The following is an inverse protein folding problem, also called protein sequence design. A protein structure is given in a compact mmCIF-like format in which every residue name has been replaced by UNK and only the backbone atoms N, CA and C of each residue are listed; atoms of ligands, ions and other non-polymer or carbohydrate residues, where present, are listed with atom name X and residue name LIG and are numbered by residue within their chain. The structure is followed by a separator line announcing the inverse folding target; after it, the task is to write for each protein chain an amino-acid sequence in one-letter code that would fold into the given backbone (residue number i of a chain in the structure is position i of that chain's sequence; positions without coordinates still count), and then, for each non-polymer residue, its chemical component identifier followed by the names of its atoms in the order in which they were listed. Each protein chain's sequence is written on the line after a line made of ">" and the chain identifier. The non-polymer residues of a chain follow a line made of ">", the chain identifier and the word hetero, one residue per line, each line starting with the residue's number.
data_IF_330765264700
#
_entry.id   IF_330765264700
#
_cell.length_a   1.000
_cell.length_b   1.000
_cell.length_c   1.000
_cell.angle_alpha   90.00
_cell.angle_beta   90.00
_cell.angle_gamma   90.00
#
_symmetry.space_group_name_H-M   'P 1'
#
loop_
_entity.id
_entity.type
_entity.pdbx_description
1 polymer ?
#
# COMPACT_ATOMS: atom_id res chain seq x y z
N UNK A 1 27.88 -13.87 -12.74
CA UNK A 1 26.92 -12.37 -12.73
C UNK A 1 26.15 -12.43 -11.59
N UNK A 2 25.94 -11.22 -10.45
CA UNK A 2 25.03 -10.78 -9.98
C UNK A 2 23.39 -11.73 -10.25
N UNK A 3 23.14 -12.32 -9.32
CA UNK A 3 21.87 -12.58 -9.86
C UNK A 3 20.90 -11.32 -9.82
N UNK A 4 19.60 -11.04 -10.62
CA UNK A 4 18.85 -10.25 -10.60
C UNK A 4 17.85 -9.90 -9.26
N UNK A 5 17.63 -8.87 -8.23
CA UNK A 5 16.97 -8.95 -7.68
C UNK A 5 15.07 -9.77 -8.23
N UNK A 6 14.79 -10.54 -7.20
CA UNK A 6 13.18 -11.05 -7.68
C UNK A 6 12.25 -9.75 -6.50
N UNK A 7 11.68 -9.25 -7.12
CA UNK A 7 10.53 -8.44 -6.98
C UNK A 7 8.84 -8.50 -6.98
N UNK A 8 8.39 -8.48 -6.57
CA UNK A 8 7.05 -9.28 -5.93
C UNK A 8 6.13 -7.98 -6.25
N UNK A 9 5.02 -7.77 -6.92
CA UNK A 9 4.06 -6.60 -7.35
C UNK A 9 2.77 -7.19 -7.30
N UNK A 10 1.89 -6.37 -6.39
CA UNK A 10 0.72 -6.52 -6.09
C UNK A 10 0.23 -5.11 -6.07
N UNK A 11 -1.43 -4.89 -5.68
CA UNK A 11 -2.09 -4.10 -5.37
C UNK A 11 -3.45 -4.31 -4.50
N UNK A 12 -4.13 -3.24 -4.81
CA UNK A 12 -5.80 -3.28 -4.09
C UNK A 12 -6.37 -2.83 -5.62
N UNK A 13 -6.35 -2.08 -6.37
CA UNK A 13 -7.35 -1.47 -7.55
C UNK A 13 -7.32 -2.60 -8.60
N UNK A 14 -6.84 -3.97 -8.68
CA UNK A 14 -7.02 -4.79 -9.59
C UNK A 14 -5.36 -5.12 -10.61
N UNK A 15 -5.65 -5.81 -10.94
CA UNK A 15 -4.27 -6.81 -12.02
C UNK A 15 -3.90 -5.75 -13.39
N UNK A 16 -5.46 -5.07 -13.57
CA UNK A 16 -5.28 -4.09 -15.24
C UNK A 16 -5.19 -2.56 -14.96
N UNK A 17 -5.03 -2.29 -13.67
CA UNK A 17 -5.02 -0.98 -12.81
C UNK A 17 -3.75 -0.17 -13.50
N UNK A 18 -3.96 0.75 -13.75
CA UNK A 18 -2.90 1.77 -14.47
C UNK A 18 -1.84 2.06 -13.57
N UNK A 19 -1.81 2.36 -12.21
CA UNK A 19 -0.95 2.50 -11.26
C UNK A 19 0.11 1.38 -11.19
N UNK A 20 -0.76 -0.11 -11.64
CA UNK A 20 0.43 -1.60 -10.72
C UNK A 20 1.20 -1.50 -12.55
N UNK A 21 0.70 -1.21 -13.37
CA UNK A 21 1.03 -1.29 -15.16
C UNK A 21 2.59 -0.22 -14.89
N UNK A 22 2.08 0.69 -14.51
CA UNK A 22 3.02 1.84 -14.25
C UNK A 22 4.56 0.93 -13.36
N UNK A 23 4.22 0.90 -12.27
CA UNK A 23 4.81 -0.35 -11.53
C UNK A 23 5.83 -1.55 -11.99
N UNK A 24 5.04 -1.93 -12.61
CA UNK A 24 5.26 -2.82 -13.63
C UNK A 24 6.99 -2.72 -14.53
N UNK A 25 6.36 -1.55 -15.06
CA UNK A 25 7.26 -0.53 -16.26
C UNK A 25 8.49 -0.43 -15.63
N UNK A 26 8.68 0.45 -14.05
CA UNK A 26 9.45 0.51 -13.66
C UNK A 26 10.45 -0.64 -12.99
N UNK A 27 10.20 -1.30 -12.25
CA UNK A 27 10.27 -2.61 -11.54
C UNK A 27 10.98 -3.48 -12.81
N UNK A 28 10.84 -3.64 -14.30
CA UNK A 28 11.25 -4.48 -15.09
C UNK A 28 12.60 -3.97 -15.34
N UNK A 29 12.74 -2.28 -14.71
CA UNK A 29 14.48 -1.89 -15.50
C UNK A 29 15.27 -2.28 -13.75
N UNK A 30 14.52 -2.77 -12.89
CA UNK A 30 15.11 -2.66 -11.14
C UNK A 30 15.59 -4.70 -11.70
N UNK A 31 14.75 -5.22 -11.64
CA UNK A 31 14.63 -6.93 -11.44
C UNK A 31 14.10 -7.72 -11.99
N UNK A 32 13.81 -8.79 -11.94
CA UNK A 32 13.05 -10.03 -12.00
C UNK A 32 11.57 -9.66 -11.27
N UNK A 33 10.64 -9.65 -12.22
CA UNK A 33 9.34 -8.99 -11.76
C UNK A 33 8.19 -10.25 -11.88
N UNK A 34 7.96 -10.82 -10.56
CA UNK A 34 6.32 -11.54 -11.05
C UNK A 34 5.24 -10.42 -10.11
N UNK A 35 4.02 -10.37 -10.89
CA UNK A 35 2.86 -9.67 -10.44
C UNK A 35 1.98 -10.81 -9.95
N UNK A 36 1.30 -10.39 -8.04
CA UNK A 36 0.15 -11.17 -8.15
C UNK A 36 -0.59 -10.47 -7.62
N UNK A 37 -2.19 -9.74 -8.34
CA UNK A 37 -2.45 -9.23 -7.85
C UNK A 37 -3.93 -9.43 -7.91
N UNK A 38 -5.25 -8.82 -6.97
CA UNK A 38 -6.55 -9.34 -7.30
C UNK A 38 -7.01 -9.03 -8.97
N UNK A 39 -8.03 -9.79 -9.22
CA UNK A 39 -8.78 -9.88 -10.89
C UNK A 39 -9.73 -8.68 -10.59
N UNK A 40 -10.10 -8.28 -9.03
CA UNK A 40 -11.09 -7.46 -9.50
C UNK A 40 -10.58 -6.31 -7.91
N UNK A 41 -11.25 -5.02 -8.48
CA UNK A 41 -10.77 -3.92 -6.96
C UNK A 41 -11.19 -4.53 -5.59
N UNK A 42 -10.37 -4.34 -4.45
CA UNK A 42 -10.35 -4.89 -3.36
C UNK A 42 -10.31 -3.27 -2.02
N UNK A 43 -11.02 -2.26 -3.17
CA UNK A 43 -10.67 -0.93 -1.89
C UNK A 43 -11.07 -1.46 -0.75
N UNK A 44 -10.71 -0.69 0.37
CA UNK A 44 -11.16 -0.64 1.85
C UNK A 44 -11.03 -1.49 2.63
N UNK A 45 -10.12 -2.82 2.29
CA UNK A 45 -10.67 -4.44 2.49
C UNK A 45 -9.55 -4.10 3.69
N UNK A 46 -8.78 -3.24 3.82
CA UNK A 46 -7.63 -3.36 5.08
C UNK A 46 -6.61 -4.29 4.83
N UNK A 47 -6.27 -5.09 6.26
CA UNK A 47 -5.59 -6.51 6.40
C UNK A 47 -6.47 -7.95 6.58
N UNK A 48 -7.71 -7.50 5.53
CA UNK A 48 -8.86 -8.79 5.07
C UNK A 48 -7.15 -10.19 4.78
N UNK A 49 -7.50 -11.38 5.40
CA UNK A 49 -7.66 -12.35 4.89
C UNK A 49 -8.42 -13.02 4.24
N UNK A 50 -8.81 -14.17 3.26
CA UNK A 50 -9.65 -15.38 2.77
C UNK A 50 -9.08 -16.62 3.64
N UNK A 51 -10.04 -16.88 4.61
CA UNK A 51 -9.75 -18.16 5.48
C UNK A 51 -10.86 -19.22 5.26
N UNK A 52 -12.49 -18.71 4.87
CA UNK A 52 -13.59 -19.71 4.65
C UNK A 52 -13.68 -20.13 3.11
N UNK A 53 -13.36 -19.55 2.40
CA UNK A 53 -13.42 -19.51 1.10
C UNK A 53 -11.89 -19.90 -0.29
N UNK A 54 -12.51 -20.55 -1.27
CA UNK A 54 -11.10 -20.75 -2.54
C UNK A 54 -10.25 -19.63 -2.43
N UNK A 55 -9.07 -19.74 -2.74
CA UNK A 55 -8.35 -18.61 -3.82
C UNK A 55 -8.13 -19.16 -5.20
N UNK A 56 -8.88 -18.58 -6.10
CA UNK A 56 -8.50 -19.26 -7.60
C UNK A 56 -7.31 -17.72 -8.21
N UNK A 57 -6.28 -18.55 -8.79
CA UNK A 57 -5.22 -18.19 -9.41
C UNK A 57 -4.85 -18.47 -10.60
N UNK A 58 -4.90 -17.34 -11.70
CA UNK A 58 -4.52 -17.61 -13.12
C UNK A 58 -3.89 -17.21 -13.53
N UNK A 59 -2.90 -17.40 -14.77
CA UNK A 59 -1.67 -16.85 -15.07
C UNK A 59 -1.83 -16.41 -16.26
N UNK A 60 -1.71 -14.97 -16.36
CA UNK A 60 -2.20 -13.62 -17.10
C UNK A 60 -1.31 -13.27 -17.78
N UNK A 61 -1.31 -12.54 -18.75
CA UNK A 61 -0.87 -11.76 -20.06
C UNK A 61 -1.64 -10.66 -20.01
N UNK A 62 -0.80 -9.45 -19.59
CA UNK A 62 -1.50 -8.30 -19.55
C UNK A 62 -0.52 -7.29 -20.50
N UNK A 63 0.68 -7.23 -20.59
CA UNK A 63 1.21 -6.33 -21.04
C UNK A 63 2.52 -7.27 -21.93
N UNK A 64 3.08 -6.59 -22.81
CA UNK A 64 4.66 -7.37 -23.54
C UNK A 64 5.60 -6.82 -22.74
N UNK A 65 5.80 -7.98 -21.93
CA UNK A 65 7.35 -7.82 -21.19
C UNK A 65 8.05 -9.17 -20.63
N UNK A 66 9.45 -9.23 -19.93
CA UNK A 66 9.69 -9.95 -19.08
C UNK A 66 9.15 -10.40 -18.23
N UNK A 67 7.90 -9.97 -17.32
CA UNK A 67 7.40 -10.44 -16.16
C UNK A 67 6.68 -11.41 -16.43
N UNK A 68 6.43 -12.42 -15.23
CA UNK A 68 5.10 -13.20 -15.28
C UNK A 68 4.22 -13.01 -14.58
N UNK A 69 2.98 -12.82 -14.82
CA UNK A 69 1.51 -12.11 -14.36
C UNK A 69 0.74 -13.14 -13.59
N UNK A 70 0.30 -13.08 -12.51
CA UNK A 70 -0.93 -13.96 -12.12
C UNK A 70 -2.00 -13.19 -11.51
N UNK A 71 -3.46 -13.25 -11.72
CA UNK A 71 -4.68 -12.37 -10.92
C UNK A 71 -5.26 -13.78 -10.15
N UNK A 72 -5.48 -13.43 -8.90
CA UNK A 72 -6.35 -14.33 -8.30
C UNK A 72 -7.63 -13.71 -7.35
N UNK A 73 -8.75 -13.84 -6.84
CA UNK A 73 -9.70 -13.92 -6.43
C UNK A 73 -9.67 -13.35 -4.82
N UNK A 74 -8.49 -13.45 -4.45
CA UNK A 74 -7.96 -12.72 -2.76
C UNK A 74 -7.94 -10.97 -2.55
N UNK A 75 -7.88 -11.27 -1.80
CA UNK A 75 -7.12 -9.78 -0.95
C UNK A 75 -6.01 -9.15 -1.41
N UNK A 76 -5.52 -8.29 -1.48
CA UNK A 76 -3.89 -7.92 -1.57
C UNK A 76 -2.65 -8.27 -0.47
N UNK A 77 -3.58 -8.84 0.63
CA UNK A 77 -2.53 -9.73 1.51
C UNK A 77 -2.44 -11.28 1.24
N UNK A 78 -3.31 -11.59 0.43
CA UNK A 78 -3.67 -13.07 0.34
C UNK A 78 -2.81 -13.09 -1.24
N UNK A 79 -2.57 -12.47 -1.63
CA UNK A 79 -1.44 -12.29 -3.53
C UNK A 79 -0.97 -12.33 -2.53
N UNK A 80 -0.36 -11.70 -1.96
CA UNK A 80 1.44 -12.04 -1.04
C UNK A 80 1.84 -13.73 -0.50
N UNK A 81 0.36 -13.85 0.10
CA UNK A 81 0.88 -15.34 1.02
C UNK A 81 0.76 -15.99 -0.32
N UNK A 82 0.06 -16.25 -1.54
CA UNK A 82 0.14 -17.42 -2.29
C UNK A 82 1.17 -17.00 -3.12
N UNK A 83 1.92 -15.35 -3.58
CA UNK A 83 2.63 -15.71 -4.09
C UNK A 83 4.01 -16.53 -3.50
N UNK A 84 4.06 -15.86 -2.35
CA UNK A 84 5.19 -16.21 -1.30
C UNK A 84 5.69 -17.80 -0.93
N UNK A 85 4.52 -18.66 -0.91
CA UNK A 85 4.35 -19.82 -1.00
C UNK A 85 4.19 -21.14 -1.50
N UNK A 86 3.25 -20.75 -2.60
CA UNK A 86 2.50 -21.95 -3.11
C UNK A 86 3.62 -21.28 -5.23
N UNK A 87 3.56 -19.31 -5.56
CA UNK A 87 3.85 -19.35 -7.07
C UNK A 87 5.40 -19.28 -7.17
N UNK A 88 6.01 -18.89 -5.56
CA UNK A 88 7.81 -18.14 -6.34
C UNK A 88 8.55 -19.31 -5.73
N UNK A 89 9.27 -19.50 -6.62
CA UNK A 89 10.51 -20.90 -5.78
C UNK A 89 11.43 -19.96 -4.96
N UNK A 90 11.75 -18.89 -4.64
CA UNK A 90 12.51 -18.52 -3.56
C UNK A 90 11.66 -17.13 -3.16
N UNK A 91 11.84 -16.35 -1.82
CA UNK A 91 11.80 -15.28 -1.22
C UNK A 91 12.15 -14.24 -2.05
N UNK A 92 10.80 -13.07 -2.12
CA UNK A 92 11.63 -11.89 -3.05
C UNK A 92 12.57 -11.06 -2.30
N UNK A 93 13.39 -10.37 -3.21
CA UNK A 93 14.17 -9.60 -2.47
C UNK A 93 13.69 -8.13 -2.08
N UNK A 94 12.35 -7.80 -2.69
CA UNK A 94 11.65 -6.82 -2.39
C UNK A 94 10.30 -6.90 -2.79
N UNK A 95 9.22 -6.66 -1.92
CA UNK A 95 7.62 -6.71 -2.64
C UNK A 95 7.77 -5.34 -2.99
N UNK A 96 6.91 -4.83 -3.38
CA UNK A 96 6.15 -3.58 -4.29
C UNK A 96 4.49 -3.44 -4.31
N UNK A 97 3.66 -2.26 -3.68
CA UNK A 97 2.41 -2.68 -3.75
C UNK A 97 1.82 -1.33 -4.27
N UNK A 98 1.01 -1.42 -5.00
CA UNK A 98 0.38 0.14 -5.52
C UNK A 98 0.54 0.23 -7.38
N UNK A 99 0.47 1.58 -7.74
CA UNK A 99 0.26 2.65 -7.32
C UNK A 99 -1.48 3.10 -7.22
N UNK A 100 -1.48 3.26 -5.75
CA UNK A 100 -2.88 3.14 -5.52
C UNK A 100 -3.39 4.93 -5.86
N UNK A 101 -5.06 4.88 -6.17
CA UNK A 101 -5.64 5.85 -6.22
C UNK A 101 -6.02 6.14 -4.82
N UNK A 102 -5.17 7.45 -4.75
CA UNK A 102 -5.76 8.14 -3.52
C UNK A 102 -4.76 8.23 -2.17
N UNK A 103 -5.16 8.91 -1.42
CA UNK A 103 -4.11 8.35 -0.05
C UNK A 103 -3.97 7.16 0.67
N UNK A 104 -3.48 7.01 1.02
CA UNK A 104 -2.88 6.20 2.27
C UNK A 104 -1.88 6.42 3.60
N UNK A 105 -1.71 8.15 3.31
CA UNK A 105 -1.35 8.47 4.58
C UNK A 105 -2.05 8.85 6.18
N UNK A 106 -1.56 9.00 6.99
CA UNK A 106 -2.32 8.98 8.15
C UNK A 106 -2.85 8.09 8.72
N UNK A 107 -4.41 8.42 9.12
CA UNK A 107 -4.94 6.80 9.77
C UNK A 107 -5.40 6.01 8.12
N UNK A 108 -5.51 6.26 7.20
CA UNK A 108 -5.55 5.86 6.06
C UNK A 108 -4.95 4.51 5.54
N UNK A 109 -3.83 4.47 6.47
CA UNK A 109 -3.02 3.11 6.19
C UNK A 109 -3.87 1.92 7.01
N UNK A 110 -4.58 2.33 7.90
CA UNK A 110 -5.67 1.41 8.74
C UNK A 110 -6.38 0.37 7.35
N UNK A 111 -7.00 1.40 6.72
CA UNK A 111 -7.70 0.82 5.84
C UNK A 111 -7.76 0.02 4.46
N UNK A 112 -6.17 0.60 4.20
CA UNK A 112 -5.79 0.67 3.08
C UNK A 112 -5.25 -0.67 2.57
N UNK A 113 -5.62 -1.37 1.55
CA UNK A 113 -5.43 -2.77 0.88
C UNK A 113 -3.65 -2.62 0.29
N UNK A 114 -3.50 -1.74 -0.20
CA UNK A 114 -1.80 -1.26 -0.45
C UNK A 114 -1.15 -1.95 0.45
N UNK A 115 -1.51 -1.37 1.41
CA UNK A 115 -0.23 -1.31 2.46
C UNK A 115 -0.61 -2.37 3.28
N UNK A 116 -1.64 -3.19 3.45
CA UNK A 116 -2.23 -4.39 3.82
C UNK A 116 -1.12 -5.37 3.07
N UNK A 117 -0.85 -5.32 2.15
CA UNK A 117 -0.03 -6.19 1.35
C UNK A 117 1.70 -5.97 1.63
N UNK A 118 2.13 -4.64 1.14
CA UNK A 118 3.15 -3.80 2.22
C UNK A 118 3.62 -4.94 3.67
N UNK A 119 2.37 -4.36 4.24
CA UNK A 119 2.80 -5.14 5.69
C UNK A 119 3.21 -6.73 6.01
N UNK A 120 2.07 -7.28 4.43
CA UNK A 120 2.22 -8.97 4.75
C UNK A 120 3.51 -9.59 4.00
N UNK A 121 3.90 -8.68 3.32
CA UNK A 121 5.16 -9.24 3.02
C UNK A 121 6.40 -8.75 4.05
N UNK A 122 6.55 -7.06 5.07
CA UNK A 122 6.98 -7.29 6.13
C UNK A 122 7.25 -8.73 6.85
N UNK A 123 5.37 -8.94 7.26
CA UNK A 123 4.98 -10.00 7.92
C UNK A 123 5.97 -11.71 7.52
N UNK A 124 6.23 -11.44 6.36
CA UNK A 124 7.04 -12.42 5.48
C UNK A 124 8.59 -12.38 5.63
N UNK A 125 8.91 -11.06 6.20
CA UNK A 125 10.54 -10.72 5.99
C UNK A 125 11.08 -10.24 5.05
N UNK A 126 10.28 -9.53 4.42
CA UNK A 126 10.42 -9.37 3.04
C UNK A 126 10.50 -7.24 2.77
N UNK A 127 11.62 -6.82 2.99
CA UNK A 127 10.98 -5.27 2.50
C UNK A 127 10.10 -5.16 1.58
N UNK A 128 9.77 -4.32 1.82
CA UNK A 128 8.54 -3.91 1.49
C UNK A 128 8.30 -1.94 1.13
N UNK A 129 7.58 -1.59 0.13
CA UNK A 129 7.16 -0.40 0.07
C UNK A 129 5.54 -0.41 -0.80
N UNK A 130 4.39 0.24 -0.02
CA UNK A 130 3.33 0.89 -0.24
C UNK A 130 3.59 2.39 -1.15
N UNK A 131 3.14 2.23 -2.52
CA UNK A 131 3.30 3.18 -3.37
C UNK A 131 1.43 3.98 -3.22
N UNK A 132 1.13 5.48 -3.05
CA UNK A 132 0.32 5.73 -3.22
C UNK A 132 0.27 6.93 -3.94
N UNK A 133 -0.89 7.61 -4.72
CA UNK A 133 -0.73 9.09 -5.47
C UNK A 133 -1.92 9.71 -4.78
N UNK A 134 -1.78 10.78 -3.99
CA UNK A 134 -3.14 11.89 -3.86
C UNK A 134 -3.46 12.27 -4.67
N UNK A 135 -4.34 11.55 -5.77
CA UNK A 135 -4.90 12.05 -6.66
C UNK A 135 -6.33 10.84 -6.96
N UNK A 136 -7.57 11.18 -6.85
CA UNK A 136 -8.79 10.37 -7.11
C UNK A 136 -9.33 10.18 -7.97
N UNK A 137 -8.26 10.94 -9.48
CA UNK A 137 -8.52 10.87 -10.79
C UNK A 137 -8.83 9.68 -11.78
N UNK A 138 -9.74 9.19 -12.06
CA UNK A 138 -9.23 8.17 -13.12
C UNK A 138 -7.75 8.39 -13.91
N UNK A 139 -7.73 9.52 -14.23
CA UNK A 139 -7.22 10.30 -15.30
C UNK A 139 -5.32 10.46 -14.42
N UNK A 140 -5.41 10.01 -13.05
CA UNK A 140 -4.54 10.24 -12.27
C UNK A 140 -2.79 9.62 -13.16
N UNK A 141 -1.94 10.86 -13.23
CA UNK A 141 -1.14 11.08 -14.28
C UNK A 141 0.38 10.14 -12.79
N UNK A 142 0.90 8.67 -12.94
CA UNK A 142 1.41 8.02 -12.67
C UNK A 142 3.01 7.48 -12.96
N UNK A 143 3.41 8.42 -14.52
CA UNK A 143 4.39 8.55 -15.14
C UNK A 143 5.78 9.71 -14.03
N UNK A 144 4.92 10.92 -13.61
CA UNK A 144 5.38 11.68 -12.68
C UNK A 144 5.78 11.38 -11.60
N UNK A 145 5.57 10.18 -11.18
CA UNK A 145 6.11 9.07 -9.68
C UNK A 145 7.81 8.05 -10.31
N UNK A 146 7.61 7.97 -11.82
CA UNK A 146 8.45 6.58 -12.27
C UNK A 146 10.05 6.93 -11.50
N UNK A 147 10.54 7.73 -11.82
CA UNK A 147 11.61 8.46 -11.21
C UNK A 147 12.06 8.20 -9.86
N UNK A 148 10.93 8.48 -8.61
CA UNK A 148 10.67 8.47 -7.65
C UNK A 148 10.55 7.05 -6.74
N UNK A 149 9.86 6.51 -7.40
CA UNK A 149 9.93 4.96 -7.13
C UNK A 149 10.95 4.72 -7.93
N UNK A 150 11.82 4.68 -8.68
CA UNK A 150 13.08 3.68 -9.12
C UNK A 150 14.33 4.03 -8.09
N UNK A 151 13.97 5.66 -7.68
CA UNK A 151 14.90 5.92 -6.28
C UNK A 151 14.75 5.12 -5.27
N UNK A 152 13.86 5.35 -4.64
CA UNK A 152 13.24 4.46 -3.18
C UNK A 152 13.48 3.06 -3.54
N UNK A 153 13.10 2.61 -4.30
CA UNK A 153 13.19 0.99 -4.50
C UNK A 153 14.54 0.54 -4.28
N UNK A 154 15.26 1.24 -5.24
CA UNK A 154 16.96 0.54 -5.29
C UNK A 154 17.33 0.82 -4.13
N UNK A 155 17.51 1.70 -3.14
CA UNK A 155 17.40 2.38 -2.03
C UNK A 155 17.02 1.29 -0.76
N UNK A 156 16.17 0.86 -1.33
CA UNK A 156 15.64 -0.53 0.19
C UNK A 156 16.41 -1.64 -0.43
N UNK A 157 16.26 -1.95 -1.81
CA UNK A 157 17.04 -3.18 -1.79
C UNK A 157 18.56 -3.35 -1.94
N UNK A 158 19.42 -1.65 -1.84
CA UNK A 158 20.56 -1.57 -1.30
C UNK A 158 21.03 -1.75 0.14
N UNK A 159 20.16 -1.46 1.01
CA UNK A 159 20.05 -1.73 2.55
C UNK A 159 19.15 -2.54 3.45
N UNK A 160 18.90 -3.74 2.40
CA UNK A 160 17.74 -4.10 3.44
C UNK A 160 18.61 -5.72 3.61
N UNK A 161 19.66 -5.74 3.51
CA UNK A 161 20.25 -6.97 4.18
C UNK A 161 20.52 -6.87 5.47
N UNK A 162 19.47 -6.32 6.32
CA UNK A 162 19.59 -6.28 8.05
C UNK A 162 18.29 -5.78 8.45
N UNK A 163 17.71 -5.54 7.99
CA UNK A 163 16.20 -5.22 8.54
C UNK A 163 15.04 -5.31 7.59
N UNK A 164 13.65 -5.88 8.09
CA UNK A 164 12.45 -5.66 7.43
C UNK A 164 11.54 -4.29 7.55
N UNK A 165 12.57 -3.45 6.58
CA UNK A 165 11.54 -2.29 6.41
C UNK A 165 10.63 -2.02 5.40
N UNK A 166 9.40 -1.45 6.11
CA UNK A 166 8.21 -1.79 5.62
C UNK A 166 8.17 -0.20 5.23
N UNK A 167 7.92 0.52 4.08
CA UNK A 167 7.62 2.08 3.46
C UNK A 167 6.28 2.34 3.33
N UNK A 168 5.70 2.94 3.67
CA UNK A 168 4.39 3.83 3.22
C UNK A 168 4.93 4.97 2.74
N UNK A 169 4.41 5.13 1.01
CA UNK A 169 5.14 6.25 0.51
C UNK A 169 4.06 6.87 -0.58
N UNK A 170 3.80 8.35 -0.13
CA UNK A 170 2.86 9.10 -0.91
C UNK A 170 3.33 10.35 -0.91
N UNK A 171 2.41 9.83 -2.88
CA UNK A 171 3.07 11.21 -3.61
C UNK A 171 1.70 12.19 -3.36
N UNK A 172 2.63 13.92 -3.64
CA UNK A 172 1.00 14.57 -3.48
C UNK A 172 0.56 14.64 -5.33
N UNK A 173 -0.56 15.37 -4.72
CA UNK A 173 -0.84 15.41 -6.19
C UNK A 173 -0.69 17.30 -6.49
N UNK A 174 0.26 17.10 -7.94
CA UNK A 174 0.61 18.31 -8.10
C UNK A 174 0.24 18.68 -9.25
N UNK A 175 -0.11 20.34 -9.69
CA UNK A 175 -0.53 20.65 -10.90
C UNK A 175 0.62 20.52 -11.92
N UNK A 176 -0.39 20.56 -13.15
CA UNK A 176 0.79 20.55 -14.36
C UNK A 176 1.65 21.45 -14.39
N UNK A 177 2.71 20.65 -15.27
CA UNK A 177 4.10 21.81 -14.63
C UNK A 177 4.74 22.06 -13.47
N UNK A 178 4.35 21.53 -12.54
CA UNK A 178 5.10 21.45 -11.29
C UNK A 178 5.77 20.35 -10.66
N UNK A 179 6.98 20.10 -10.37
CA UNK A 179 7.54 19.05 -9.73
C UNK A 179 7.56 18.83 -8.34
N UNK A 180 7.30 18.03 -7.86
CA UNK A 180 7.94 17.31 -6.33
C UNK A 180 9.03 18.15 -5.88
N UNK A 181 8.82 18.19 -4.72
CA UNK A 181 10.30 19.38 -3.84
C UNK A 181 10.91 18.27 -3.63
N UNK A 182 10.47 17.29 -3.50
CA UNK A 182 11.80 16.18 -3.10
C UNK A 182 11.13 15.10 -1.88
N UNK A 183 11.92 14.32 -1.48
CA UNK A 183 11.60 13.66 -0.56
C UNK A 183 11.57 13.73 1.07
N UNK A 184 10.73 13.27 2.25
CA UNK A 184 10.38 13.64 3.58
C UNK A 184 10.07 12.77 4.31
N UNK A 185 11.30 12.32 4.70
CA UNK A 185 11.03 11.32 5.85
C UNK A 185 10.02 11.92 6.88
N UNK A 186 8.78 10.71 7.46
CA UNK A 186 7.88 11.84 8.27
C UNK A 186 7.27 10.44 8.74
N UNK A 187 6.90 11.00 10.09
CA UNK A 187 5.98 10.33 10.93
C UNK A 187 4.40 10.13 10.43
N UNK A 188 3.64 9.54 10.72
CA UNK A 188 1.82 8.99 10.17
C UNK A 188 1.48 10.28 11.23
N UNK A 189 0.69 11.19 10.99
CA UNK A 189 -0.30 12.40 11.39
C UNK A 189 -1.25 12.18 12.09
N UNK A 190 -1.52 12.51 12.86
CA UNK A 190 -2.83 12.42 13.75
C UNK A 190 -3.71 12.85 13.06
N UNK A 191 -5.01 12.24 12.59
CA UNK A 191 -6.16 12.79 12.00
C UNK A 191 -6.70 11.26 12.45
N UNK A 192 -8.63 11.38 11.64
CA UNK A 192 -9.69 10.78 11.93
C UNK A 192 -10.61 10.83 10.45
N UNK A 193 -11.41 10.34 10.37
CA UNK A 193 -12.75 10.47 9.81
C UNK A 193 -13.61 11.08 10.01
N UNK A 194 -14.10 12.30 10.21
CA UNK A 194 -15.67 12.48 10.57
C UNK A 194 -16.80 12.01 10.25
N UNK A 195 -17.21 10.37 9.94
CA UNK A 195 -17.94 9.86 9.60
C UNK A 195 -19.70 10.42 9.62
N UNK A 196 -20.29 10.18 8.56
CA UNK A 196 -21.70 10.56 8.56
C UNK A 196 -22.37 9.40 7.60
N UNK A 197 -23.67 9.00 7.54
CA UNK A 197 -24.50 8.26 6.79
C UNK A 197 -25.29 9.39 6.15
N UNK A 198 -25.46 9.07 4.76
CA UNK A 198 -26.31 9.70 3.55
C UNK A 198 -27.79 8.33 3.87
N UNK A 199 -28.70 8.83 4.56
CA UNK A 199 -29.86 7.75 4.49
C UNK A 199 -30.53 7.58 3.33
N UNK A 200 -30.93 6.34 2.93
CA UNK A 200 -32.12 6.65 1.65
C UNK A 200 -33.06 5.55 1.89
N UNK A 201 -33.78 5.15 0.71
CA UNK A 201 -34.71 4.31 0.62
C UNK A 201 -34.51 3.74 -0.99
N UNK A 202 -34.08 2.49 -1.24
CA UNK A 202 -35.10 1.28 -2.62
C UNK A 202 -35.83 2.10 -3.28
N UNK A 203 -36.84 2.16 -4.06
CA UNK A 203 -37.57 2.29 -5.10
C UNK A 203 -38.61 0.78 -3.97
N UNK A 204 -38.40 0.06 -3.38
CA UNK A 204 -39.07 -0.82 -2.42
C UNK A 204 -39.04 -0.67 -1.01
N UNK A 205 -39.19 0.25 -0.59
CA UNK A 205 -38.93 1.06 0.51
C UNK A 205 -37.94 0.52 1.55
N UNK A 206 -37.16 -0.57 0.82
CA UNK A 206 -35.96 -0.89 1.87
C UNK A 206 -34.81 0.27 2.04
N UNK A 207 -34.26 0.41 3.47
CA UNK A 207 -33.66 1.68 3.88
C UNK A 207 -32.12 1.09 3.37
N UNK A 208 -31.03 1.90 2.80
CA UNK A 208 -29.87 1.72 2.57
C UNK A 208 -29.06 2.71 3.22
N UNK A 209 -28.00 2.95 3.57
CA UNK A 209 -26.76 3.92 4.25
C UNK A 209 -25.60 4.00 3.28
N UNK A 210 -25.28 5.47 2.66
CA UNK A 210 -23.76 5.57 1.85
C UNK A 210 -23.10 5.80 3.31
N UNK A 211 -21.81 5.13 3.98
CA UNK A 211 -20.90 5.97 4.54
C UNK A 211 -20.18 7.10 3.68
N UNK A 212 -20.29 8.18 4.27
CA UNK A 212 -19.70 9.61 3.69
C UNK A 212 -18.85 9.85 5.14
N UNK A 213 -18.01 11.08 4.66
CA UNK A 213 -17.44 11.96 5.80
C UNK A 213 -16.27 12.60 5.38
N UNK A 214 -15.82 13.34 6.09
CA UNK A 214 -14.69 14.34 6.28
C UNK A 214 -13.59 14.26 6.59
N UNK A 215 -12.45 14.25 6.31
CA UNK A 215 -11.10 13.61 6.46
C UNK A 215 -10.60 15.16 7.66
N UNK A 216 -10.38 14.61 8.93
CA UNK A 216 -9.40 16.24 10.13
C UNK A 216 -8.12 15.65 10.43
N UNK A 217 -7.50 16.23 10.17
CA UNK A 217 -5.96 16.42 9.84
C UNK A 217 -6.15 17.44 11.86
N UNK A 218 -5.37 16.71 12.70
CA UNK A 218 -5.20 16.92 13.85
C UNK A 218 -4.26 18.23 13.83
N UNK A 219 -3.19 17.29 12.97
CA UNK A 219 -1.76 17.41 13.68
C UNK A 219 -1.14 18.63 12.52
N UNK A 220 -0.26 19.84 12.95
CA UNK A 220 0.22 20.46 12.30
C UNK A 220 1.71 20.56 12.47
N UNK A 221 2.37 20.00 12.70
CA UNK A 221 3.77 19.51 12.85
C UNK A 221 4.11 18.94 11.49
N UNK A 222 5.30 20.03 11.20
CA UNK A 222 6.14 19.85 10.15
C UNK A 222 7.00 18.55 9.58
N UNK A 223 6.36 18.03 10.61
CA UNK A 223 7.28 16.07 10.92
C UNK A 223 6.32 14.92 9.96
N UNK A 224 5.28 15.30 10.08
CA UNK A 224 3.90 14.84 9.66
C UNK A 224 3.62 14.77 7.92
N UNK A 225 3.29 13.53 8.05
CA UNK A 225 2.99 13.10 5.89
C UNK A 225 2.44 13.88 5.49
N UNK A 226 1.17 14.40 6.92
CA UNK A 226 0.40 15.65 5.85
C UNK A 226 1.16 16.56 5.96
N UNK A 227 1.45 16.77 6.55
CA UNK A 227 2.11 18.45 6.16
C UNK A 227 2.69 18.04 5.29
N UNK A 228 4.16 17.28 5.06
CA UNK A 228 4.81 17.15 4.08
C UNK A 228 4.13 17.26 2.51
N UNK A 229 2.84 16.60 2.22
CA UNK A 229 2.05 16.18 1.44
C UNK A 229 1.33 17.77 1.01
N UNK A 230 0.87 18.17 1.88
CA UNK A 230 0.67 19.85 1.62
C UNK A 230 1.34 20.42 1.08
N UNK A 231 2.99 20.60 1.24
CA UNK A 231 3.72 20.91 0.78
C UNK A 231 4.48 20.47 -0.23
N UNK A 232 4.00 19.81 -0.93
CA UNK A 232 4.56 19.04 -2.32
C UNK A 232 5.57 18.08 -2.11
N UNK A 233 5.93 17.73 -1.27
CA UNK A 233 6.87 16.85 -0.63
C UNK A 233 6.13 15.09 -0.87
N UNK A 234 7.09 14.19 -1.86
CA UNK A 234 6.63 13.28 -1.42
C UNK A 234 7.11 12.22 0.21
N UNK A 235 5.87 11.97 0.81
CA UNK A 235 6.51 11.71 2.21
C UNK A 235 6.80 10.42 2.09
N UNK A 236 7.06 9.90 3.24
CA UNK A 236 7.72 8.60 3.40
C UNK A 236 8.08 8.19 4.67
N UNK A 237 6.98 7.14 5.51
CA UNK A 237 7.14 6.93 6.43
C UNK A 237 7.11 5.25 6.72
N UNK A 238 8.24 5.13 7.58
CA UNK A 238 8.42 3.89 8.08
C UNK A 238 7.51 3.34 8.81
N UNK A 239 6.63 2.31 8.93
CA UNK A 239 5.28 1.92 9.44
C UNK A 239 6.15 0.19 9.96
N UNK A 240 5.54 -0.30 11.10
CA UNK A 240 5.48 -1.88 11.43
C UNK A 240 4.44 -1.99 11.82
N UNK A 241 3.75 -3.42 11.97
CA UNK A 241 2.55 -4.39 11.93
C UNK A 241 2.75 -4.57 13.95
N UNK A 242 3.60 -4.44 14.48
CA UNK A 242 3.77 -4.37 16.38
C UNK A 242 2.45 -3.08 16.38
N UNK A 243 1.39 -3.58 16.75
CA UNK A 243 0.49 -2.53 17.53
C UNK A 243 0.39 -2.35 18.93
N UNK A 244 1.35 -2.56 19.57
CA UNK A 244 1.49 -2.62 21.51
C UNK A 244 1.34 -1.15 21.83
N UNK A 245 1.14 -0.86 22.36
CA UNK A 245 1.18 0.38 23.21
C UNK A 245 2.23 0.41 24.17
N UNK A 246 3.12 0.45 24.23
CA UNK A 246 4.55 -0.11 25.15
C UNK A 246 4.05 1.02 26.41
N UNK A 247 4.04 2.23 25.72
CA UNK A 247 4.01 3.22 27.31
C UNK A 247 2.86 3.15 28.29
N UNK A 248 2.22 1.92 27.96
CA UNK A 248 0.72 1.90 28.97
C UNK A 248 0.94 0.60 29.07
N UNK A 249 2.02 -0.22 29.14
CA UNK A 249 1.94 -1.81 29.55
C UNK A 249 2.14 -1.07 31.39
N UNK A 250 3.48 -1.05 31.42
CA UNK A 250 3.39 -0.97 33.14
C UNK A 250 2.34 0.25 33.79
N UNK A 251 1.51 0.70 33.59
CA UNK A 251 0.52 1.61 34.07
C UNK A 251 -0.77 0.42 33.89
N UNK A 252 -1.03 -0.59 32.88
CA UNK A 252 -2.19 -1.78 32.80
C UNK A 252 -1.66 -2.35 33.91
N UNK A 253 -0.43 -2.68 34.10
CA UNK A 253 0.15 -4.00 34.90
C UNK A 253 0.12 -3.55 36.21
N UNK A 254 -0.12 -2.01 36.55
CA UNK A 254 -0.76 -1.93 38.36
C UNK A 254 -2.19 -2.14 38.52
N UNK A 255 -3.19 -2.46 37.52
CA UNK A 255 -4.94 -2.15 37.80
C UNK A 255 -4.89 -3.87 38.58
N UNK A 256 -5.76 -4.12 39.75
CA UNK A 256 -6.28 -4.66 40.67
C UNK A 256 -7.05 -6.09 39.53
N UNK A 257 -6.65 -6.99 38.58
CA UNK A 257 -7.32 -7.95 37.83
C UNK A 257 -7.82 -8.69 38.46
N UNK A 258 -7.15 -9.10 39.81
CA UNK A 258 -7.43 -10.82 40.70
C UNK A 258 -8.88 -10.27 41.54
N UNK A 259 -9.97 -10.46 41.08
CA UNK A 259 -11.17 -10.22 41.36
C UNK A 259 -11.28 -11.22 42.50
#
# INVERSE_FOLDING_TARGET
>A
MKKRPLILLTNDDGITAPGLRTLVKVMNTIGEVVVVAPDSPQSAMGHAITVNDTLYCKKEYIDDGPQTEYSTSGTPADCVKLAVNEILKRKPDLCVSGINHGSNASINVIYSGTMSAAVEAGIEGIPSIGFSMCDYSWNANFESCEKFIKIISKELLAKSNKKNIILNVNFPKISDGKNYKGFKICRQAKSYWKETFDKRKNPNGRKYYWLTGEFINLDKEKDSDQWALNNGYISIVPIMYDMTSYSEIDDIAKWNLNG
#
